data_IF_639394620629
#
_entry.id   IF_639394620629
#
_cell.length_a   1.000
_cell.length_b   1.000
_cell.length_c   1.000
_cell.angle_alpha   90.00
_cell.angle_beta   90.00
_cell.angle_gamma   90.00
#
_symmetry.space_group_name_H-M   'P 1'
#
loop_
_entity.id
_entity.type
_entity.pdbx_description
1 polymer ?
#
# COMPACT_ATOMS: atom_id res chain seq x y z
N UNK A 1 -12.78 16.72 -8.51
CA UNK A 1 -13.46 15.34 -9.52
C UNK A 1 -11.87 14.77 -9.36
N UNK A 2 -12.83 13.13 -9.38
CA UNK A 2 -11.12 12.22 -9.26
C UNK A 2 -11.27 11.72 -10.45
N UNK A 3 -10.06 11.92 -10.74
CA UNK A 3 -9.58 11.07 -12.05
C UNK A 3 -9.76 9.94 -12.45
N UNK A 4 -10.52 9.40 -13.67
CA UNK A 4 -10.20 7.92 -13.52
C UNK A 4 -8.73 6.97 -13.64
N UNK A 5 -8.49 6.09 -13.12
CA UNK A 5 -7.35 5.18 -13.02
C UNK A 5 -7.00 5.57 -11.66
N UNK A 6 -7.25 6.51 -10.54
CA UNK A 6 -6.43 6.85 -8.99
C UNK A 6 -6.85 5.85 -8.16
N UNK A 7 -5.99 5.20 -7.56
CA UNK A 7 -5.44 3.85 -6.82
C UNK A 7 -5.73 4.92 -5.35
N UNK A 8 -6.40 6.15 -5.16
CA UNK A 8 -7.63 6.54 -4.04
C UNK A 8 -8.15 6.63 -3.55
N UNK A 9 -8.75 5.92 -2.51
CA UNK A 9 -10.23 6.24 -1.95
C UNK A 9 -10.07 7.29 -0.51
N UNK A 10 -10.56 8.71 -1.00
CA UNK A 10 -10.75 10.09 -0.46
C UNK A 10 -12.34 9.76 0.25
N UNK A 11 -12.27 9.90 1.41
CA UNK A 11 -13.80 9.72 2.51
C UNK A 11 -14.45 11.15 1.79
N UNK A 12 -14.98 11.55 1.38
CA UNK A 12 -15.70 12.36 0.99
C UNK A 12 -17.23 12.00 0.67
N UNK A 13 -18.25 12.93 1.90
CA UNK A 13 -19.28 12.87 1.87
C UNK A 13 -19.93 13.09 0.70
N UNK A 14 -21.03 11.97 -0.09
CA UNK A 14 -21.45 11.92 -1.37
C UNK A 14 -22.02 10.80 -1.88
N UNK A 15 -23.27 10.50 -1.55
CA UNK A 15 -24.40 9.29 -1.93
C UNK A 15 -23.48 8.66 -3.23
N UNK A 16 -23.92 7.43 -3.22
CA UNK A 16 -23.83 6.61 -4.14
C UNK A 16 -24.98 5.30 -4.07
N UNK A 17 -25.57 5.65 -5.59
CA UNK A 17 -26.94 4.75 -5.19
C UNK A 17 -26.85 3.16 -5.41
N UNK A 18 -28.03 2.62 -5.66
CA UNK A 18 -28.28 1.04 -5.35
C UNK A 18 -27.63 0.71 -6.21
N UNK A 19 -26.89 -0.42 -7.10
CA UNK A 19 -26.36 -1.37 -7.68
C UNK A 19 -27.07 -2.68 -7.49
N UNK A 20 -28.19 -3.28 -7.80
CA UNK A 20 -28.10 -4.33 -7.50
C UNK A 20 -28.39 -5.55 -8.98
N UNK A 21 -27.54 -6.58 -9.03
CA UNK A 21 -28.04 -8.11 -9.48
C UNK A 21 -27.03 -8.88 -9.95
N UNK A 22 -27.15 -10.25 -9.82
CA UNK A 22 -26.17 -11.06 -10.93
C UNK A 22 -25.01 -10.98 -11.09
N UNK A 23 -24.15 -11.77 -11.07
CA UNK A 23 -22.69 -12.27 -11.19
C UNK A 23 -22.42 -13.56 -10.96
N UNK A 24 -22.19 -14.70 -12.00
CA UNK A 24 -22.42 -16.20 -12.11
C UNK A 24 -20.72 -16.21 -11.87
N UNK A 25 -20.04 -16.51 -10.99
CA UNK A 25 -18.21 -16.66 -11.62
C UNK A 25 -17.45 -16.17 -11.13
N UNK A 26 -17.21 -14.89 -10.59
CA UNK A 26 -15.83 -14.34 -10.29
C UNK A 26 -15.89 -14.38 -8.87
N UNK A 27 -14.46 -15.60 -8.91
CA UNK A 27 -14.25 -15.43 -7.28
C UNK A 27 -13.54 -13.96 -6.85
N UNK A 28 -13.78 -12.69 -5.84
CA UNK A 28 -13.18 -12.16 -5.02
C UNK A 28 -11.94 -12.58 -3.75
N UNK A 29 -11.06 -11.98 -3.52
CA UNK A 29 -10.78 -11.63 -2.20
C UNK A 29 -10.04 -10.58 -2.48
N UNK A 30 -10.56 -9.80 -1.28
CA UNK A 30 -10.32 -8.32 -0.24
C UNK A 30 -9.54 -8.75 0.95
N UNK A 31 -8.58 -7.78 0.87
CA UNK A 31 -7.25 -8.04 2.14
C UNK A 31 -7.40 -6.46 2.45
N UNK A 32 -8.11 -5.94 3.83
CA UNK A 32 -8.13 -4.81 4.49
C UNK A 32 -7.22 -5.05 5.28
N UNK A 33 -6.40 -3.85 5.56
CA UNK A 33 -5.53 -4.03 6.73
C UNK A 33 -4.56 -5.51 6.73
N UNK A 34 -4.04 -5.58 5.06
CA UNK A 34 -3.69 -6.84 5.86
C UNK A 34 -2.11 -7.23 6.37
N UNK A 35 -2.39 -8.19 7.63
CA UNK A 35 -0.86 -8.12 8.50
C UNK A 35 0.20 -9.13 7.49
N UNK A 36 0.28 -9.04 6.10
CA UNK A 36 0.89 -10.18 5.86
C UNK A 36 2.39 -10.13 5.66
N UNK A 37 3.08 -9.33 6.16
CA UNK A 37 4.28 -9.22 7.02
C UNK A 37 4.25 -8.88 7.76
N UNK A 38 3.37 -9.16 8.67
CA UNK A 38 3.34 -8.62 10.03
C UNK A 38 3.24 -7.15 11.15
N UNK A 39 2.60 -7.36 12.22
CA UNK A 39 2.64 -5.82 12.70
C UNK A 39 4.02 -5.00 12.76
N UNK A 40 3.75 -3.86 13.31
CA UNK A 40 5.43 -3.31 13.82
C UNK A 40 6.57 -3.96 14.66
N UNK A 41 7.65 -4.26 14.16
CA UNK A 41 8.10 -4.69 14.97
C UNK A 41 8.47 -4.69 16.47
N UNK A 42 8.09 -3.65 16.63
CA UNK A 42 8.81 -2.28 18.06
C UNK A 42 7.31 -2.96 19.06
N UNK A 43 6.31 -3.36 18.15
CA UNK A 43 4.88 -3.54 18.92
C UNK A 43 5.40 -5.42 19.62
N UNK A 44 5.96 -6.03 19.18
CA UNK A 44 6.01 -7.59 19.74
C UNK A 44 6.06 -8.08 21.02
N UNK A 45 7.29 -7.19 21.32
CA UNK A 45 7.28 -7.41 22.97
C UNK A 45 6.53 -6.78 23.41
N UNK A 46 6.01 -5.65 23.54
CA UNK A 46 4.47 -5.35 24.06
C UNK A 46 3.21 -6.24 24.04
N UNK A 47 2.97 -6.64 22.79
CA UNK A 47 2.02 -7.68 22.40
C UNK A 47 2.22 -9.39 23.05
N UNK A 48 3.40 -9.50 23.06
CA UNK A 48 3.83 -10.87 23.79
C UNK A 48 3.28 -10.95 25.45
N UNK A 49 3.82 -9.35 25.85
CA UNK A 49 3.61 -9.49 27.21
C UNK A 49 2.40 -9.33 27.83
N UNK A 50 1.86 -8.12 26.71
CA UNK A 50 -0.12 -8.20 26.77
C UNK A 50 -1.09 -8.67 26.52
N UNK A 51 -0.79 -9.51 25.88
CA UNK A 51 -2.00 -10.09 25.26
C UNK A 51 -1.41 -11.91 24.88
N UNK A 52 -1.17 -12.55 25.95
CA UNK A 52 -0.64 -14.37 25.58
C UNK A 52 -1.55 -14.70 24.45
N UNK A 53 -2.15 -14.53 24.31
CA UNK A 53 -3.13 -15.12 23.19
C UNK A 53 -2.42 -15.82 22.27
N UNK A 54 -2.64 -17.20 21.67
CA UNK A 54 -1.71 -17.64 20.62
C UNK A 54 -1.93 -16.76 19.60
N UNK A 55 -3.25 -16.91 19.33
CA UNK A 55 -3.55 -16.00 17.52
C UNK A 55 -2.68 -14.44 17.63
N UNK A 56 -2.90 -13.96 18.81
CA UNK A 56 -1.67 -12.73 18.63
C UNK A 56 -0.46 -12.66 18.38
N UNK A 57 0.47 -13.75 18.70
CA UNK A 57 1.48 -13.93 18.76
C UNK A 57 1.87 -14.94 17.21
N UNK A 58 1.04 -15.42 16.85
CA UNK A 58 0.79 -16.17 15.16
C UNK A 58 1.27 -14.79 14.44
N UNK A 59 0.34 -13.48 14.38
CA UNK A 59 0.30 -12.75 13.80
C UNK A 59 1.83 -12.08 13.53
N UNK A 60 2.90 -11.96 14.17
CA UNK A 60 4.27 -11.84 14.44
C UNK A 60 5.16 -12.98 13.51
N UNK A 61 4.85 -13.90 13.68
CA UNK A 61 5.24 -14.65 12.46
C UNK A 61 5.46 -14.45 10.84
N UNK A 62 4.11 -13.58 10.42
CA UNK A 62 4.72 -13.42 8.98
C UNK A 62 5.65 -12.19 8.96
N UNK A 63 6.25 -12.14 10.06
CA UNK A 63 7.75 -11.34 9.97
C UNK A 63 8.60 -12.05 9.16
N UNK A 64 8.33 -13.53 9.70
CA UNK A 64 9.65 -14.18 8.98
C UNK A 64 9.23 -14.89 7.52
N UNK A 65 9.64 -14.66 6.71
CA UNK A 65 8.84 -15.70 5.35
C UNK A 65 9.36 -16.96 5.48
N UNK A 66 10.21 -17.40 5.88
CA UNK A 66 10.57 -18.61 6.23
C UNK A 66 9.35 -19.56 7.31
N UNK A 67 8.75 -18.71 8.13
CA UNK A 67 7.24 -19.28 9.03
C UNK A 67 6.59 -20.27 8.30
N UNK A 68 6.05 -20.98 9.27
CA UNK A 68 4.99 -22.14 8.45
C UNK A 68 3.94 -21.24 7.81
N UNK A 69 3.21 -20.16 8.93
CA UNK A 69 1.90 -19.53 8.49
C UNK A 69 2.65 -18.37 6.65
N UNK A 70 3.54 -18.17 6.79
CA UNK A 70 3.97 -17.25 5.91
C UNK A 70 4.03 -17.91 4.28
N UNK A 71 4.65 -19.14 4.41
CA UNK A 71 4.84 -19.80 3.31
C UNK A 71 3.40 -21.19 2.85
N UNK A 72 2.29 -20.81 3.88
CA UNK A 72 1.29 -21.71 3.56
C UNK A 72 0.56 -20.17 2.77
N UNK A 73 0.75 -18.64 3.73
CA UNK A 73 -0.17 -17.86 2.99
C UNK A 73 0.58 -17.05 1.52
N UNK A 74 1.46 -17.45 1.41
CA UNK A 74 2.18 -17.50 -0.15
C UNK A 74 1.73 -18.58 -0.87
N UNK A 75 1.43 -19.76 -0.49
CA UNK A 75 1.30 -20.92 -1.17
C UNK A 75 -0.43 -20.97 -1.31
N UNK A 76 -1.36 -20.59 -0.58
CA UNK A 76 -2.46 -20.18 -0.61
C UNK A 76 -2.49 -18.69 -1.75
N UNK A 77 -2.18 -17.83 -1.98
CA UNK A 77 -2.21 -16.78 -2.73
C UNK A 77 -1.74 -17.41 -3.77
N UNK A 78 -0.85 -18.06 -4.28
CA UNK A 78 -0.56 -18.91 -5.59
C UNK A 78 -0.93 -19.85 -6.21
N UNK A 79 -2.06 -20.13 -5.64
CA UNK A 79 -3.36 -21.18 -5.62
C UNK A 79 -4.40 -20.34 -6.05
N UNK A 80 -4.64 -19.05 -5.19
CA UNK A 80 -5.50 -18.35 -5.44
C UNK A 80 -5.46 -17.62 -6.79
N UNK A 81 -4.37 -17.01 -7.43
CA UNK A 81 -4.20 -16.09 -8.62
C UNK A 81 -4.14 -17.02 -9.67
N UNK A 82 -3.82 -18.68 -9.52
CA UNK A 82 -3.79 -19.09 -10.46
C UNK A 82 -4.68 -20.12 -11.09
N UNK A 83 -5.81 -20.47 -10.18
CA UNK A 83 -7.75 -20.32 -10.18
C UNK A 83 -8.44 -19.13 -11.27
N UNK A 84 -7.09 -17.57 -11.01
CA UNK A 84 -8.06 -16.64 -11.51
C UNK A 84 -8.73 -15.70 -10.70
N UNK A 85 -8.63 -16.39 -9.25
CA UNK A 85 -8.99 -15.43 -7.88
C UNK A 85 -8.15 -13.67 -8.14
N UNK A 86 -9.60 -12.73 -8.18
CA UNK A 86 -8.40 -11.52 -8.08
C UNK A 86 -8.11 -11.11 -6.72
N UNK A 87 -7.41 -10.41 -6.63
CA UNK A 87 -6.96 -10.25 -4.86
C UNK A 87 -6.97 -8.47 -4.69
N UNK A 88 -7.61 -8.08 -3.86
CA UNK A 88 -7.52 -6.43 -3.55
C UNK A 88 -7.11 -6.11 -2.18
N UNK A 89 -6.12 -5.64 -2.18
CA UNK A 89 -5.21 -4.75 -1.07
C UNK A 89 -5.24 -3.32 -0.80
N UNK A 90 -5.69 -3.58 0.46
CA UNK A 90 -6.22 -1.90 0.92
C UNK A 90 -5.78 -2.20 2.10
N UNK A 91 -4.69 -0.84 2.07
CA UNK A 91 -4.47 -0.07 3.34
C UNK A 91 -4.43 1.24 3.97
N UNK A 92 -4.61 1.56 5.54
CA UNK A 92 -4.54 2.66 5.51
C UNK A 92 -3.06 3.32 5.47
N UNK A 93 -3.18 4.99 5.01
CA UNK A 93 -1.98 5.30 4.78
C UNK A 93 -1.47 6.34 6.54
N UNK A 94 -2.25 5.96 7.34
CA UNK A 94 -2.19 6.49 9.24
C UNK A 94 -2.00 5.10 9.70
N UNK A 95 -2.12 4.34 9.50
CA UNK A 95 -2.28 2.83 10.04
C UNK A 95 -1.05 3.07 11.45
N UNK A 96 -1.63 2.69 12.64
CA UNK A 96 -1.22 2.50 13.47
C UNK A 96 -0.66 1.08 14.17
N UNK A 97 -0.78 0.22 13.78
CA UNK A 97 -0.25 -1.19 14.36
C UNK A 97 0.24 -1.77 12.95
N UNK A 98 0.13 -1.97 11.78
CA UNK A 98 0.40 -2.48 10.55
C UNK A 98 1.00 -1.50 9.55
N UNK A 99 2.31 -1.76 8.94
CA UNK A 99 3.08 -0.74 7.87
C UNK A 99 2.56 -0.60 6.53
N UNK A 100 2.09 0.19 6.10
CA UNK A 100 1.69 0.46 4.41
C UNK A 100 2.26 -1.22 3.40
N UNK A 101 3.13 -1.60 3.82
CA UNK A 101 4.06 -2.41 2.99
C UNK A 101 3.60 -3.91 3.40
N UNK A 102 3.22 -3.95 4.40
CA UNK A 102 2.78 -5.21 5.29
C UNK A 102 1.11 -5.35 4.75
N UNK A 103 0.44 -4.06 4.77
CA UNK A 103 -0.78 -4.19 4.08
C UNK A 103 -1.40 -3.95 2.78
N UNK A 104 -0.18 -4.21 1.86
CA UNK A 104 -0.53 -3.99 0.64
C UNK A 104 0.73 -5.18 0.11
N UNK A 105 0.92 -6.21 0.82
CA UNK A 105 2.06 -6.83 0.59
C UNK A 105 3.13 -6.88 -0.39
N UNK A 106 4.20 -6.19 0.13
CA UNK A 106 4.96 -5.18 -1.28
C UNK A 106 5.35 -6.25 -1.93
N UNK A 107 5.77 -7.24 -1.51
CA UNK A 107 6.69 -8.01 -1.83
C UNK A 107 6.44 -9.16 -3.08
N UNK A 108 5.36 -9.43 -3.45
CA UNK A 108 4.20 -10.10 -4.51
C UNK A 108 3.96 -9.54 -5.52
N UNK A 109 3.85 -10.14 -6.44
CA UNK A 109 3.73 -9.09 -7.99
C UNK A 109 2.95 -9.91 -8.73
N UNK A 110 1.70 -9.74 -9.32
CA UNK A 110 0.73 -10.41 -10.28
C UNK A 110 -0.27 -9.34 -10.97
N UNK A 111 -0.56 -10.02 -12.08
CA UNK A 111 -1.78 -8.74 -12.56
C UNK A 111 -3.01 -9.06 -11.82
N UNK A 112 -3.45 -9.99 -11.59
CA UNK A 112 -5.15 -10.19 -10.62
C UNK A 112 -4.34 -9.69 -9.28
N UNK A 113 -3.75 -8.79 -8.90
CA UNK A 113 -3.40 -8.14 -7.74
C UNK A 113 -3.66 -6.98 -7.63
N UNK A 114 -4.39 -6.07 -7.09
CA UNK A 114 -4.80 -4.80 -7.25
C UNK A 114 -4.48 -4.07 -5.98
N UNK A 115 -3.95 -2.99 -6.02
CA UNK A 115 -3.14 -2.50 -4.74
C UNK A 115 -4.15 -0.74 -4.46
N UNK A 116 -4.64 -0.64 -3.43
CA UNK A 116 -4.98 0.71 -3.10
C UNK A 116 -4.67 1.52 -1.53
N UNK A 117 -4.57 2.49 -1.48
CA UNK A 117 -4.27 3.33 -0.41
C UNK A 117 -5.98 4.11 0.26
N UNK A 118 -6.14 3.63 1.25
CA UNK A 118 -7.34 4.32 1.98
C UNK A 118 -6.84 5.63 2.32
N UNK A 119 -7.77 6.66 2.48
CA UNK A 119 -7.14 8.35 2.87
C UNK A 119 -8.22 8.42 3.58
N UNK A 120 -8.16 8.82 5.16
CA UNK A 120 -9.49 9.69 5.25
C UNK A 120 -9.07 11.06 5.55
N UNK A 121 -10.15 11.51 4.88
CA UNK A 121 -10.43 12.86 4.33
C UNK A 121 -10.60 13.97 5.87
N UNK A 122 -11.07 13.32 6.67
CA UNK A 122 -11.42 14.04 7.98
C UNK A 122 -9.91 14.74 9.45
N UNK A 123 -9.16 13.62 8.61
CA UNK A 123 -8.08 13.58 9.59
C UNK A 123 -6.60 14.05 8.49
N UNK A 124 -6.55 13.68 6.92
CA UNK A 124 -5.48 13.88 6.15
C UNK A 124 -6.01 14.70 4.84
N UNK A 125 -6.02 15.73 4.89
CA UNK A 125 -6.08 16.80 3.44
C UNK A 125 -5.16 16.21 2.66
N UNK A 126 -5.72 16.03 0.96
CA UNK A 126 -4.71 15.58 0.40
C UNK A 126 -3.17 16.73 -0.02
N UNK A 127 -2.51 15.74 0.16
CA UNK A 127 -1.32 16.30 0.46
C UNK A 127 -0.30 15.89 -0.62
N UNK A 128 1.19 16.39 -0.68
CA UNK A 128 1.90 15.75 -1.37
C UNK A 128 2.20 14.37 -1.18
N UNK A 129 2.01 13.83 0.11
CA UNK A 129 2.01 12.40 0.78
C UNK A 129 1.38 11.21 0.12
N UNK A 130 -0.28 11.42 0.15
CA UNK A 130 -0.79 10.57 -0.20
C UNK A 130 -0.87 10.51 -1.90
N UNK A 131 -0.28 11.72 -2.60
CA UNK A 131 -0.55 11.87 -4.13
C UNK A 131 1.22 11.07 -4.43
N UNK A 132 1.91 10.77 -3.45
CA UNK A 132 3.23 10.05 -3.65
C UNK A 132 3.12 8.51 -3.30
N UNK A 133 2.11 8.48 -2.45
CA UNK A 133 1.83 6.72 -2.38
C UNK A 133 1.10 5.99 -3.45
N UNK A 134 -0.07 6.71 -3.38
CA UNK A 134 -0.66 5.97 -4.80
C UNK A 134 -0.29 6.38 -5.79
N UNK A 135 0.58 7.66 -6.23
CA UNK A 135 1.09 6.97 -7.55
C UNK A 135 2.14 6.02 -7.60
N UNK A 136 2.80 5.80 -6.23
CA UNK A 136 3.81 4.26 -6.58
C UNK A 136 2.96 3.30 -6.45
N UNK A 137 1.96 3.21 -5.63
CA UNK A 137 0.69 1.61 -6.39
C UNK A 137 0.09 1.79 -7.48
N UNK A 138 -0.56 2.86 -7.92
CA UNK A 138 -0.35 2.52 -9.39
C UNK A 138 0.72 2.51 -10.28
N UNK A 139 1.68 2.47 -10.29
CA UNK A 139 3.39 2.17 -10.38
C UNK A 139 3.05 0.61 -10.57
N UNK A 140 2.85 -0.14 -9.02
CA UNK A 140 2.92 -1.60 -8.86
C UNK A 140 1.51 -2.32 -9.34
N UNK A 141 0.48 -1.57 -9.44
CA UNK A 141 -0.46 -1.74 -10.03
C UNK A 141 -0.46 -2.08 -11.89
N UNK A 142 0.65 -1.24 -12.62
CA UNK A 142 1.02 -1.53 -13.98
C UNK A 142 2.03 -2.59 -14.17
N UNK A 143 2.29 -2.90 -12.96
CA UNK A 143 3.47 -3.82 -13.55
C UNK A 143 5.00 -3.02 -12.83
N UNK A 144 5.02 -1.99 -13.21
CA UNK A 144 6.38 -1.28 -12.89
C UNK A 144 6.68 -0.91 -11.15
N UNK A 145 8.23 -1.11 -10.88
CA UNK A 145 8.80 -0.67 -9.55
C UNK A 145 8.73 0.27 -8.73
N UNK A 146 7.96 0.51 -7.49
CA UNK A 146 8.13 1.51 -6.73
C UNK A 146 9.52 1.53 -6.30
N UNK A 147 10.62 0.93 -6.85
CA UNK A 147 12.05 0.48 -5.87
C UNK A 147 11.91 0.60 -4.51
N UNK A 148 10.79 0.17 -3.76
CA UNK A 148 10.81 0.15 -2.15
C UNK A 148 10.21 1.43 -1.69
N UNK A 149 9.90 2.30 -1.79
CA UNK A 149 9.62 3.83 -1.55
C UNK A 149 8.70 3.59 -1.37
N UNK A 150 7.62 2.56 -1.01
CA UNK A 150 6.29 2.29 0.18
C UNK A 150 6.96 1.74 0.97
N UNK A 151 7.74 0.83 1.26
CA UNK A 151 8.74 0.46 2.44
C UNK A 151 9.06 1.38 3.00
N UNK A 152 10.27 2.07 2.47
CA UNK A 152 11.01 3.54 3.30
C UNK A 152 9.95 4.32 3.89
N UNK A 153 8.66 4.67 3.39
CA UNK A 153 7.40 5.52 3.96
C UNK A 153 6.76 5.40 4.75
N UNK A 154 6.59 3.68 4.91
CA UNK A 154 5.86 3.31 5.94
C UNK A 154 6.14 3.84 7.01
N UNK A 155 7.72 3.61 7.87
CA UNK A 155 7.86 3.92 9.15
C UNK A 155 7.64 5.52 9.56
N UNK A 156 7.74 6.28 8.50
CA UNK A 156 7.08 7.99 8.55
C UNK A 156 5.51 8.11 8.53
N UNK A 157 4.71 7.13 7.90
CA UNK A 157 3.42 7.13 7.89
C UNK A 157 2.89 6.30 8.75
N UNK A 158 3.73 5.85 9.78
CA UNK A 158 2.59 5.15 10.82
C UNK A 158 2.05 5.97 12.11
N UNK A 159 0.44 5.79 12.36
CA UNK A 159 -0.21 6.69 13.06
C UNK A 159 -0.11 6.50 14.11
N UNK A 160 -0.76 7.61 15.41
CA UNK A 160 -0.48 7.66 16.57
C UNK A 160 -1.21 6.36 16.95
N UNK A 161 -0.33 5.91 17.90
CA UNK A 161 -1.18 4.47 18.94
C UNK A 161 -2.26 5.54 19.69
N UNK A 162 -2.03 6.32 20.15
CA UNK A 162 -2.58 6.96 21.01
C UNK A 162 -4.56 7.66 20.73
N UNK A 163 -4.23 8.37 19.52
CA UNK A 163 -5.45 8.59 19.00
C UNK A 163 -5.29 8.72 17.54
N UNK A 164 -4.84 7.83 16.72
CA UNK A 164 -4.90 6.58 15.79
C UNK A 164 -6.29 5.96 15.14
N UNK A 165 -6.90 6.15 14.10
CA UNK A 165 -8.29 4.83 14.00
C UNK A 165 -7.88 4.52 12.50
N UNK A 166 -6.58 4.45 12.05
CA UNK A 166 -6.42 4.43 10.32
C UNK A 166 -6.49 3.08 10.06
N UNK A 167 -6.18 1.80 10.88
CA UNK A 167 -6.24 0.19 10.35
C UNK A 167 -7.64 0.51 10.86
N UNK A 168 -8.37 0.93 11.46
CA UNK A 168 -10.22 -0.09 11.64
C UNK A 168 -10.98 1.13 10.69
N UNK A 169 -10.98 2.10 10.60
CA UNK A 169 -11.49 3.34 9.86
C UNK A 169 -11.59 2.50 8.19
N UNK A 170 -10.69 1.80 8.05
CA UNK A 170 -10.91 1.79 6.43
C UNK A 170 -11.94 0.15 6.10
N UNK A 171 -11.98 -0.03 7.02
CA UNK A 171 -13.58 -1.71 7.09
C UNK A 171 -14.78 -0.75 7.07
N UNK A 172 -14.83 0.18 7.70
CA UNK A 172 -16.28 1.41 7.66
C UNK A 172 -16.14 1.79 6.41
N UNK A 173 -15.63 2.10 5.47
CA UNK A 173 -16.18 2.83 4.12
C UNK A 173 -16.05 1.77 2.65
N UNK A 174 -17.75 1.66 2.64
CA UNK A 174 -18.49 1.31 1.70
C UNK A 174 -17.29 1.13 0.04
N UNK A 175 -16.85 2.43 -0.59
CA UNK A 175 -15.79 2.28 -1.22
C UNK A 175 -14.64 2.04 -1.52
N UNK A 176 -14.35 1.00 -0.89
CA UNK A 176 -12.86 0.04 -0.37
C UNK A 176 -13.99 -1.47 -0.62
N UNK A 177 -15.21 -1.67 -0.19
CA UNK A 177 -15.72 -2.78 -0.87
C UNK A 177 -16.25 -2.23 -2.39
N UNK A 178 -16.48 -1.88 -2.80
CA UNK A 178 -16.70 -1.45 -4.07
C UNK A 178 -15.53 -1.32 -5.62
N UNK A 179 -14.63 -1.10 -4.44
CA UNK A 179 -13.20 -1.20 -5.67
C UNK A 179 -13.09 -2.69 -5.99
N UNK A 180 -13.04 -3.36 -4.47
CA UNK A 180 -12.78 -4.55 -4.92
C UNK A 180 -13.84 -5.04 -5.96
N UNK A 181 -15.20 -4.95 -5.63
CA UNK A 181 -15.79 -5.50 -6.10
C UNK A 181 -15.56 -5.60 -7.71
N UNK A 182 -15.41 -4.08 -8.44
CA UNK A 182 -15.37 -3.45 -9.23
C UNK A 182 -14.02 -4.43 -9.97
N UNK A 183 -12.90 -3.99 -9.12
CA UNK A 183 -12.02 -5.35 -9.71
C UNK A 183 -11.91 -6.75 -10.17
N UNK A 184 -12.89 -7.13 -9.20
CA UNK A 184 -13.36 -8.49 -9.17
C UNK A 184 -13.68 -8.69 -10.47
N UNK A 185 -14.70 -7.58 -10.77
CA UNK A 185 -15.66 -7.82 -12.23
C UNK A 185 -15.42 -7.50 -13.04
N UNK A 186 -13.79 -7.02 -13.56
CA UNK A 186 -13.09 -7.12 -14.75
C UNK A 186 -12.94 -8.39 -15.91
N UNK A 187 -12.97 -8.11 -16.95
CA UNK A 187 -12.90 -9.46 -17.72
C UNK A 187 -11.81 -9.66 -17.97
N UNK A 188 -10.61 -8.98 -17.95
CA UNK A 188 -9.48 -9.62 -18.63
C UNK A 188 -9.08 -10.84 -18.00
N UNK A 189 -8.79 -11.65 -19.27
CA UNK A 189 -8.30 -12.91 -18.75
C UNK A 189 -6.92 -13.22 -19.14
N UNK A 190 -5.93 -13.37 -18.03
CA UNK A 190 -4.35 -13.54 -18.05
C UNK A 190 -4.30 -15.44 -17.77
N UNK A 191 -4.09 -15.99 -19.04
CA UNK A 191 -3.48 -17.41 -18.41
C UNK A 191 -1.81 -17.47 -18.40
N UNK A 192 -1.95 -18.66 -17.46
CA UNK A 192 -0.37 -19.41 -17.12
C UNK A 192 0.75 -17.80 -16.77
N UNK A 193 0.42 -16.65 -16.11
CA UNK A 193 1.43 -16.42 -15.21
C UNK A 193 1.74 -16.41 -14.05
N UNK A 194 2.59 -16.98 -13.94
CA UNK A 194 3.08 -17.71 -12.14
C UNK A 194 3.19 -15.90 -11.31
N UNK A 195 3.17 -16.00 -9.67
CA UNK A 195 3.45 -15.61 -8.96
C UNK A 195 4.29 -15.11 -8.61
N UNK A 196 5.29 -13.97 -8.80
CA UNK A 196 6.32 -13.06 -9.05
C UNK A 196 6.44 -12.81 -6.92
N UNK A 197 7.42 -13.49 -6.29
CA UNK A 197 7.35 -13.21 -4.66
C UNK A 197 9.08 -12.64 -4.41
N UNK A 198 9.15 -11.77 -4.12
CA UNK A 198 10.60 -11.25 -4.28
C UNK A 198 11.13 -11.39 -2.67
N UNK A 199 12.34 -11.50 -2.68
CA UNK A 199 13.15 -12.04 -1.17
C UNK A 199 12.58 -10.61 -0.49
N UNK A 200 12.06 -10.85 0.67
CA UNK A 200 12.13 -9.64 1.45
C UNK A 200 12.86 -9.49 2.34
N UNK A 201 13.55 -8.98 2.89
CA UNK A 201 14.31 -8.80 4.19
C UNK A 201 13.82 -7.54 4.84
N UNK A 202 13.71 -7.35 6.29
CA UNK A 202 13.43 -6.66 7.28
C UNK A 202 14.82 -5.53 6.84
N UNK A 203 14.64 -4.07 6.90
CA UNK A 203 15.65 -3.25 6.97
C UNK A 203 16.24 -3.14 8.26
N UNK A 204 17.44 -3.67 8.21
CA UNK A 204 18.02 -3.37 9.78
C UNK A 204 18.64 -2.12 10.07
N UNK A 205 19.01 -1.39 8.78
CA UNK A 205 19.60 -0.05 9.44
C UNK A 205 18.88 1.09 8.01
N UNK A 206 17.94 2.04 8.35
CA UNK A 206 17.66 3.07 8.15
C UNK A 206 18.87 4.10 7.36
N UNK A 207 19.28 3.97 6.44
CA UNK A 207 20.46 4.65 5.17
C UNK A 207 19.52 5.75 5.01
N UNK A 208 20.18 6.95 5.26
CA UNK A 208 19.45 8.01 5.07
C UNK A 208 19.47 8.77 3.24
N UNK A 209 20.52 7.57 2.79
CA UNK A 209 20.53 8.01 1.50
C UNK A 209 19.61 7.06 0.88
N UNK A 210 19.00 6.47 1.13
CA UNK A 210 18.26 5.06 0.24
C UNK A 210 16.63 5.62 -0.29
N UNK A 211 16.15 6.59 0.21
CA UNK A 211 14.76 7.44 -0.18
C UNK A 211 15.34 8.30 -1.62
N UNK A 212 16.56 9.18 -1.34
CA UNK A 212 16.94 9.76 -2.81
C UNK A 212 16.97 9.25 -3.47
N UNK A 213 17.79 8.35 -3.19
CA UNK A 213 18.16 7.01 -4.42
C UNK A 213 17.14 6.34 -5.28
N UNK A 214 15.84 5.98 -3.94
CA UNK A 214 14.44 5.47 -4.91
C UNK A 214 13.66 6.23 -5.65
N UNK A 215 13.48 7.63 -5.30
CA UNK A 215 13.30 8.55 -5.95
C UNK A 215 13.80 9.24 -7.33
N UNK A 216 15.12 9.05 -6.95
CA UNK A 216 15.32 9.11 -8.29
C UNK A 216 15.94 7.93 -9.53
N UNK A 217 15.47 6.86 -9.07
CA UNK A 217 15.56 5.81 -9.86
C UNK A 217 13.71 5.54 -10.52
N UNK A 218 13.05 5.65 -9.47
CA UNK A 218 11.66 5.63 -9.53
C UNK A 218 11.23 7.27 -10.57
N UNK A 219 11.56 7.96 -11.09
CA UNK A 219 11.45 9.19 -12.05
C UNK A 219 12.69 8.96 -13.36
N UNK A 220 13.60 7.68 -12.66
CA UNK A 220 14.09 7.49 -14.31
C UNK A 220 13.62 6.33 -15.07
N UNK A 221 12.55 4.99 -14.75
CA UNK A 221 12.07 5.15 -15.48
C UNK A 221 11.12 5.31 -16.57
N UNK A 222 11.34 4.62 -17.45
CA UNK A 222 10.84 5.19 -18.99
C UNK A 222 9.27 5.20 -19.01
N UNK A 223 8.61 4.42 -18.57
CA UNK A 223 7.00 4.71 -18.53
C UNK A 223 6.95 6.14 -17.97
N UNK A 224 7.49 5.97 -16.83
CA UNK A 224 7.22 7.08 -15.73
C UNK A 224 7.52 8.03 -16.52
N UNK A 225 8.69 8.65 -17.30
CA UNK A 225 9.23 9.82 -18.31
C UNK A 225 8.64 9.52 -19.32
N UNK A 226 7.73 9.01 -20.14
CA UNK A 226 6.84 8.98 -21.28
C UNK A 226 5.17 8.71 -21.00
N UNK A 227 4.98 7.91 -20.00
CA UNK A 227 3.13 8.08 -19.92
C UNK A 227 3.08 8.85 -18.52
N UNK A 228 3.87 9.15 -17.53
CA UNK A 228 3.25 9.76 -16.49
C UNK A 228 4.22 11.31 -16.17
N UNK A 229 4.28 11.87 -16.96
CA UNK A 229 5.32 12.98 -17.53
C UNK A 229 4.73 14.17 -16.70
N UNK A 230 3.09 14.27 -16.89
CA UNK A 230 2.07 15.55 -16.21
C UNK A 230 1.89 14.95 -14.83
N UNK A 231 1.90 13.86 -14.58
CA UNK A 231 1.62 13.24 -12.64
C UNK A 231 2.92 13.82 -12.27
N UNK A 232 4.13 13.05 -12.92
CA UNK A 232 5.20 13.10 -11.86
C UNK A 232 5.31 15.33 -12.00
N UNK A 233 5.36 16.09 -13.11
CA UNK A 233 5.10 17.53 -12.80
C UNK A 233 4.28 18.16 -11.59
N UNK A 234 3.14 17.59 -11.55
CA UNK A 234 2.32 18.38 -10.56
C UNK A 234 2.52 17.65 -8.84
N UNK A 235 3.17 16.12 -8.85
CA UNK A 235 3.89 15.83 -7.72
C UNK A 235 4.75 16.34 -7.08
N UNK A 236 5.25 16.93 -8.11
CA UNK A 236 6.54 18.46 -7.62
C UNK A 236 6.16 19.68 -7.04
N UNK A 237 5.29 19.61 -8.06
CA UNK A 237 4.54 21.06 -7.40
C UNK A 237 4.21 21.04 -6.36
N UNK A 238 3.28 20.03 -5.95
CA UNK A 238 2.35 19.51 -4.73
C UNK A 238 3.72 19.30 -3.57
N UNK A 239 5.64 19.28 -3.64
CA UNK A 239 5.72 18.99 -3.19
C UNK A 239 7.10 20.07 -2.43
N UNK A 240 7.41 20.89 -3.45
CA UNK A 240 7.54 22.58 -3.40
C UNK A 240 6.60 23.00 -2.23
N UNK A 241 5.03 22.78 -2.86
CA UNK A 241 4.19 23.48 -1.83
C UNK A 241 3.81 22.98 -0.09
N UNK A 242 4.32 21.85 -0.12
CA UNK A 242 4.03 20.92 1.10
C UNK A 242 4.89 21.26 2.44
N UNK A 243 3.96 21.90 2.88
CA UNK A 243 4.71 22.04 4.69
C UNK A 243 4.54 20.99 5.42
N UNK A 244 5.55 20.29 5.48
CA UNK A 244 5.07 19.04 7.02
C UNK A 244 5.00 19.61 8.59
N UNK A 245 4.55 19.03 8.82
CA UNK A 245 4.04 19.73 10.44
C UNK A 245 5.14 18.84 11.80
N UNK A 246 5.32 17.46 11.27
CA UNK A 246 6.09 16.45 12.24
C UNK A 246 7.27 16.49 12.08
N UNK A 247 8.25 16.03 13.10
CA UNK A 247 9.63 16.41 12.72
C UNK A 247 10.09 15.04 11.93
N UNK A 248 9.07 13.48 11.75
CA UNK A 248 9.56 12.89 10.43
C UNK A 248 9.05 13.13 9.34
N UNK A 249 8.09 14.38 9.09
CA UNK A 249 8.13 14.51 7.89
C UNK A 249 8.46 15.48 7.04
N UNK A 250 9.55 16.41 8.04
CA UNK A 250 10.56 17.14 8.39
C UNK A 250 11.44 16.89 7.62
N UNK A 251 12.03 15.82 7.92
CA UNK A 251 13.02 14.56 7.95
C UNK A 251 13.04 14.06 6.03
N UNK A 252 12.02 13.80 6.26
CA UNK A 252 11.52 13.33 4.61
C UNK A 252 11.70 14.28 3.95
N UNK A 253 10.85 15.88 3.64
CA UNK A 253 11.18 16.44 3.09
C UNK A 253 12.41 16.80 2.56
N UNK A 254 13.26 17.04 3.52
CA UNK A 254 15.08 17.74 3.95
C UNK A 254 15.56 16.32 3.20
N UNK A 255 14.94 14.69 3.09
CA UNK A 255 16.25 13.99 2.17
C UNK A 255 15.35 13.86 0.37
N UNK A 256 14.05 14.20 0.47
CA UNK A 256 13.56 14.62 -0.37
C UNK A 256 14.30 15.64 -1.93
N UNK A 257 14.79 16.53 -0.65
CA UNK A 257 15.35 17.69 -1.57
C UNK A 257 16.04 17.80 -2.35
N UNK A 258 17.13 16.07 -1.67
CA UNK A 258 18.65 15.97 -2.58
C UNK A 258 18.20 15.76 -4.37
N UNK A 259 16.97 15.34 -4.73
CA UNK A 259 16.42 14.85 -5.35
C UNK A 259 15.85 16.00 -6.21
N UNK A 260 15.56 16.78 -5.86
CA UNK A 260 14.86 18.06 -6.72
C UNK A 260 16.06 18.72 -7.12
N UNK A 261 17.73 18.33 -7.37
CA UNK A 261 18.85 19.74 -7.85
C UNK A 261 19.16 18.59 -8.91
N UNK A 262 18.57 17.51 -9.57
CA UNK A 262 18.88 16.98 -11.12
C UNK A 262 17.58 16.68 -11.84
N UNK A 263 16.30 17.09 -11.33
CA UNK A 263 15.63 16.91 -11.87
C UNK A 263 16.01 18.39 -13.31
#
# INVERSE_FOLDING_TARGET
MPFPGCAYLYNACGKADRIRRCIDGSDCCLCNGGVSLGPFPEYKARFTMFSPASSATELFEFADPQSTVSRKYEEALRVAVKYGVRVTYCGSIDDQVVSMESSIFSPVSHPYIYRAVFVDGRIHAPNFLSHLIGFALKLRNLGVSDHGLIRELSTALAGSLYTGEGHSRLYEDDRVYDLAIEFALETSAIRDVPLDVKEYQVPTNANPYVLPWIMRGLLEEDFVKTELDTEVTELLKQFDEWKPTTKVLKDVKYRLEAVRSKL
#
